data_IF_699935722958
#
_entry.id   IF_699935722958
#
_cell.length_a   1.000
_cell.length_b   1.000
_cell.length_c   1.000
_cell.angle_alpha   90.00
_cell.angle_beta   90.00
_cell.angle_gamma   90.00
#
_symmetry.space_group_name_H-M   'P 1'
#
loop_
_entity.id
_entity.type
_entity.pdbx_description
1 polymer ?
#
# COMPACT_ATOMS: atom_id res chain seq x y z
N UNK A 1 -20.30 -24.40 9.29
CA UNK A 1 -20.20 -23.55 7.99
C UNK A 1 -18.81 -24.06 7.88
N UNK A 2 -18.22 -24.50 6.92
CA UNK A 2 -17.04 -24.61 6.63
C UNK A 2 -16.32 -23.30 6.04
N UNK A 3 -15.57 -22.30 6.60
CA UNK A 3 -14.86 -21.13 5.56
C UNK A 3 -13.76 -22.30 4.61
N UNK A 4 -14.23 -21.74 3.46
CA UNK A 4 -13.29 -22.09 2.74
C UNK A 4 -11.83 -21.25 2.33
N UNK A 5 -11.01 -21.90 2.49
CA UNK A 5 -9.49 -21.19 2.69
C UNK A 5 -9.23 -21.18 1.22
N UNK A 6 -9.86 -20.10 0.87
CA UNK A 6 -8.86 -20.23 -1.09
C UNK A 6 -7.70 -19.13 -1.13
N UNK A 7 -7.06 -20.28 -1.78
CA UNK A 7 -5.39 -20.22 -1.25
C UNK A 7 -5.45 -18.53 -2.57
N UNK A 8 -5.10 -17.80 -2.29
CA UNK A 8 -4.93 -16.46 -3.62
C UNK A 8 -3.72 -16.56 -3.79
N UNK A 9 -3.35 -16.22 -5.16
CA UNK A 9 -1.90 -16.39 -6.11
C UNK A 9 -2.08 -14.73 -6.10
N UNK A 10 -0.48 -14.05 -5.77
CA UNK A 10 -0.09 -12.91 -6.21
C UNK A 10 -0.56 -12.37 -7.42
N UNK A 11 -1.27 -13.20 -8.50
CA UNK A 11 -1.71 -12.45 -9.53
C UNK A 11 -3.50 -12.25 -9.17
N UNK A 12 -3.70 -12.76 -8.59
CA UNK A 12 -4.95 -12.65 -8.17
C UNK A 12 -5.29 -11.61 -7.15
N UNK A 13 -4.34 -11.06 -6.63
CA UNK A 13 -4.20 -9.79 -5.48
C UNK A 13 -4.40 -8.19 -6.43
N UNK A 14 -3.43 -8.62 -8.01
CA UNK A 14 -3.57 -7.64 -8.99
C UNK A 14 -4.99 -7.04 -9.43
N UNK A 15 -5.37 -8.87 -10.14
CA UNK A 15 -6.70 -8.78 -10.56
C UNK A 15 -7.87 -8.35 -9.46
N UNK A 16 -7.96 -8.31 -8.40
CA UNK A 16 -8.35 -7.70 -7.16
C UNK A 16 -8.11 -6.06 -7.11
N UNK A 17 -7.44 -5.89 -6.76
CA UNK A 17 -6.79 -4.38 -6.89
C UNK A 17 -7.42 -3.58 -8.18
N UNK A 18 -7.27 -3.52 -9.35
CA UNK A 18 -7.63 -3.37 -10.68
C UNK A 18 -9.35 -3.25 -10.39
N UNK A 19 -10.01 -4.29 -9.89
CA UNK A 19 -11.59 -4.02 -10.04
C UNK A 19 -11.96 -3.73 -8.66
N UNK A 20 -11.63 -3.35 -7.70
CA UNK A 20 -12.10 -2.91 -5.97
C UNK A 20 -11.82 -1.65 -6.37
N UNK A 21 -12.93 -1.15 -5.42
CA UNK A 21 -12.70 0.52 -4.75
C UNK A 21 -11.96 0.60 -3.29
N UNK A 22 -11.65 -1.19 -2.59
CA UNK A 22 -11.25 -1.20 -1.90
C UNK A 22 -10.05 -1.67 -1.84
N UNK A 23 -8.95 -1.02 -0.73
CA UNK A 23 -7.31 -2.02 -1.06
C UNK A 23 -7.35 -3.05 -0.25
N UNK A 24 -6.58 -3.65 -1.07
CA UNK A 24 -6.33 -5.15 -0.47
C UNK A 24 -4.65 -5.38 -0.06
N UNK A 25 -4.43 -6.00 0.66
CA UNK A 25 -3.16 -6.74 0.77
C UNK A 25 -3.09 -8.29 0.79
N UNK A 26 -2.28 -8.67 0.07
CA UNK A 26 -1.50 -10.01 0.39
C UNK A 26 -1.13 -10.39 1.24
N UNK A 27 -1.37 -11.19 2.38
CA UNK A 27 -0.30 -12.09 3.35
C UNK A 27 -0.39 -13.02 3.47
N UNK A 28 0.74 -14.23 3.23
CA UNK A 28 0.47 -15.43 3.74
C UNK A 28 -0.52 -16.68 2.84
N UNK A 29 -1.09 -15.82 1.86
CA UNK A 29 -1.95 -17.00 1.30
C UNK A 29 -3.44 -16.12 1.80
N UNK A 30 -3.53 -15.51 2.15
CA UNK A 30 -4.74 -14.34 2.44
C UNK A 30 -4.87 -13.24 2.10
N UNK A 31 -6.06 -12.46 1.55
CA UNK A 31 -6.14 -11.41 1.23
C UNK A 31 -6.79 -10.51 1.83
N UNK A 32 -6.06 -9.17 2.72
CA UNK A 32 -7.24 -9.13 4.08
C UNK A 32 -7.32 -7.45 3.26
N UNK A 33 -8.50 -6.97 3.44
CA UNK A 33 -8.91 -5.41 3.26
C UNK A 33 -8.25 -4.78 4.62
N UNK A 34 -7.22 -3.34 3.14
CA UNK A 34 -6.51 -2.55 4.06
C UNK A 34 -7.15 -1.16 4.06
N UNK A 35 -7.08 -0.33 4.98
CA UNK A 35 -7.22 1.18 5.03
C UNK A 35 -6.67 2.03 3.79
N UNK A 36 -6.97 3.02 3.24
CA UNK A 36 -6.17 3.53 2.26
C UNK A 36 -6.66 3.45 0.88
N UNK A 37 -7.86 2.90 0.17
CA UNK A 37 -8.33 3.41 -0.68
C UNK A 37 -8.95 4.34 -0.88
N UNK A 38 -9.51 5.23 0.02
CA UNK A 38 -9.81 6.04 -0.04
C UNK A 38 -9.36 7.67 -0.71
N UNK A 39 -9.86 8.56 -1.80
CA UNK A 39 -9.11 9.98 -1.74
C UNK A 39 -8.84 10.55 -0.32
N UNK A 40 -9.54 10.79 0.77
CA UNK A 40 -9.26 11.65 2.35
C UNK A 40 -7.85 10.95 3.39
N UNK A 41 -8.04 9.45 2.80
CA UNK A 41 -6.48 8.59 3.43
C UNK A 41 -5.64 9.40 2.74
N UNK A 42 -5.63 9.05 1.27
CA UNK A 42 -4.57 9.53 0.33
C UNK A 42 -4.10 11.06 0.54
N UNK A 43 -4.48 11.86 0.45
CA UNK A 43 -4.30 13.25 1.30
C UNK A 43 -3.74 13.45 2.15
N UNK A 44 -4.30 12.58 3.63
CA UNK A 44 -3.38 13.02 4.77
C UNK A 44 -2.10 11.69 4.52
N UNK A 45 -1.71 10.86 3.66
CA UNK A 45 -0.78 10.18 3.74
C UNK A 45 0.45 10.74 2.70
N UNK A 46 -0.20 11.91 1.67
CA UNK A 46 0.73 12.87 1.19
C UNK A 46 1.13 14.43 1.76
N UNK A 47 0.15 14.36 2.45
CA UNK A 47 0.81 15.57 3.60
C UNK A 47 1.72 15.10 4.27
N UNK A 48 1.56 13.99 5.27
CA UNK A 48 2.67 13.41 5.98
C UNK A 48 4.03 12.92 5.30
N UNK A 49 3.86 12.45 4.43
CA UNK A 49 5.00 12.28 3.50
C UNK A 49 5.60 13.65 2.90
N UNK A 50 5.03 14.49 2.42
CA UNK A 50 5.64 15.61 1.75
C UNK A 50 6.36 16.46 3.12
N UNK A 51 5.72 16.64 4.31
CA UNK A 51 6.12 17.32 5.53
C UNK A 51 7.51 16.77 5.80
N UNK A 52 7.41 14.93 5.46
CA UNK A 52 8.51 13.61 6.53
C UNK A 52 9.57 14.45 5.22
N UNK A 53 9.69 13.71 4.24
CA UNK A 53 10.51 14.50 3.59
C UNK A 53 11.16 15.88 3.27
N UNK A 54 10.97 16.59 3.21
CA UNK A 54 10.83 18.02 3.83
C UNK A 54 11.47 18.03 4.74
N UNK A 55 11.77 17.47 5.87
CA UNK A 55 12.25 17.60 7.17
C UNK A 55 13.68 16.94 7.07
N UNK A 56 13.31 15.85 6.20
CA UNK A 56 14.64 14.85 6.41
C UNK A 56 15.87 15.87 5.25
N UNK A 57 15.11 16.19 4.18
CA UNK A 57 15.94 16.60 3.38
C UNK A 57 16.61 18.38 4.28
N UNK A 58 16.17 18.56 5.12
CA UNK A 58 16.75 19.44 6.26
C UNK A 58 17.63 19.06 6.77
N UNK A 59 17.62 17.89 6.71
CA UNK A 59 18.93 16.87 8.22
C UNK A 59 19.89 16.00 7.24
N UNK A 60 20.38 16.97 5.96
CA UNK A 60 21.49 16.43 5.35
C UNK A 60 21.35 14.88 5.11
N UNK A 61 20.68 13.56 5.02
CA UNK A 61 20.31 12.66 4.74
C UNK A 61 20.20 12.41 3.25
N UNK A 62 21.85 11.59 3.02
CA UNK A 62 22.04 11.17 2.16
C UNK A 62 21.76 10.15 1.48
N UNK A 63 21.04 10.32 -0.27
CA UNK A 63 20.90 9.29 -1.34
C UNK A 63 20.27 8.23 -1.07
N UNK A 64 19.14 8.25 -1.35
CA UNK A 64 18.42 6.99 -1.60
C UNK A 64 18.27 6.60 -2.92
N UNK A 65 19.39 6.31 -3.65
CA UNK A 65 19.07 5.07 -4.71
C UNK A 65 19.76 6.39 -5.47
N UNK A 66 21.22 6.32 -6.02
CA UNK A 66 21.59 7.00 -7.87
C UNK A 66 21.59 5.91 -9.02
N UNK A 67 21.21 4.99 -8.89
CA UNK A 67 21.37 3.87 -9.97
C UNK A 67 20.37 3.30 -10.33
N UNK A 68 19.87 3.43 -11.38
CA UNK A 68 18.54 2.37 -12.44
C UNK A 68 18.91 2.98 -13.78
#
# INVERSE_FOLDING_TARGET
MAMRIQAYTPEDDLELELHSEERHKYINGEIITITGGTPNHNQIAGNFYTAFHGCLARFHYVELYPDQ
#
